data_IF_652110904738
#
_entry.id   IF_652110904738
#
_cell.length_a   1.000
_cell.length_b   1.000
_cell.length_c   1.000
_cell.angle_alpha   90.00
_cell.angle_beta   90.00
_cell.angle_gamma   90.00
#
_symmetry.space_group_name_H-M   'P 1'
#
loop_
_entity.id
_entity.type
_entity.pdbx_description
1 polymer ?
#
# COMPACT_ATOMS: atom_id res chain seq x y z
N UNK A 1 39.19 10.32 -8.51
CA UNK A 1 37.85 11.28 -8.43
C UNK A 1 36.53 11.35 -8.80
N UNK A 2 35.89 11.18 -7.50
CA UNK A 2 34.62 10.57 -7.43
C UNK A 2 33.97 11.74 -7.06
N UNK A 3 33.39 12.57 -8.23
CA UNK A 3 32.23 13.36 -8.16
C UNK A 3 31.48 13.29 -7.13
N UNK A 4 31.22 14.21 -6.20
CA UNK A 4 30.17 13.61 -4.87
C UNK A 4 28.90 14.51 -5.98
N UNK A 5 27.97 13.30 -6.16
CA UNK A 5 26.52 13.91 -6.51
C UNK A 5 25.49 14.19 -5.09
N UNK A 6 25.80 15.08 -4.95
CA UNK A 6 25.24 15.74 -4.12
C UNK A 6 23.81 15.88 -4.71
N UNK A 7 22.70 14.84 -4.36
CA UNK A 7 21.59 14.42 -4.54
C UNK A 7 20.81 16.36 -4.50
N UNK A 8 20.27 16.27 -5.55
CA UNK A 8 19.49 17.61 -6.04
C UNK A 8 18.48 17.54 -5.37
N UNK A 9 18.07 17.99 -4.00
CA UNK A 9 16.97 18.17 -3.21
C UNK A 9 16.59 19.36 -3.52
N UNK A 10 17.50 20.22 -4.31
CA UNK A 10 16.83 21.86 -4.84
C UNK A 10 15.87 22.08 -5.28
N UNK A 11 14.84 20.75 -5.78
CA UNK A 11 13.68 20.86 -6.70
C UNK A 11 12.50 21.28 -5.80
N UNK A 12 12.68 20.84 -3.72
CA UNK A 12 11.63 20.80 -3.11
C UNK A 12 11.70 22.49 -3.06
N UNK A 13 11.30 23.25 -3.65
CA UNK A 13 10.89 24.72 -3.25
C UNK A 13 12.60 25.71 -2.84
N UNK A 14 11.98 26.17 -1.67
CA UNK A 14 13.14 26.78 -0.42
C UNK A 14 14.22 26.36 -0.46
N UNK A 15 14.39 24.63 -0.60
CA UNK A 15 15.12 24.16 0.06
C UNK A 15 15.28 23.34 1.51
N UNK A 16 13.54 23.06 1.98
CA UNK A 16 13.21 23.17 2.71
C UNK A 16 13.06 21.34 3.00
N UNK A 17 13.07 20.29 3.72
CA UNK A 17 12.84 19.00 3.52
C UNK A 17 11.01 19.22 3.74
N UNK A 18 10.39 18.51 3.05
CA UNK A 18 9.07 18.68 3.43
C UNK A 18 8.65 17.94 4.68
N UNK A 19 7.75 18.27 5.05
CA UNK A 19 6.98 17.74 6.47
C UNK A 19 6.93 15.86 6.17
N UNK A 20 7.35 15.22 7.30
CA UNK A 20 6.91 13.75 7.34
C UNK A 20 5.67 13.69 6.55
N UNK A 21 4.77 14.10 7.49
CA UNK A 21 3.40 13.79 6.76
C UNK A 21 3.26 14.41 5.49
N UNK A 22 3.91 15.46 4.57
CA UNK A 22 3.45 15.09 3.41
C UNK A 22 4.14 14.05 2.36
N UNK A 23 5.27 13.70 2.99
CA UNK A 23 6.02 13.05 2.10
C UNK A 23 5.47 11.36 2.17
N UNK A 24 4.58 11.12 3.31
CA UNK A 24 4.47 9.65 3.52
C UNK A 24 2.38 10.29 2.47
N UNK A 25 1.88 11.09 2.69
CA UNK A 25 1.15 11.19 2.18
C UNK A 25 1.11 10.96 0.55
N UNK A 26 1.99 11.94 0.06
CA UNK A 26 2.41 11.39 -1.38
C UNK A 26 3.01 10.35 -1.86
N UNK A 27 3.56 9.42 -0.90
CA UNK A 27 4.30 8.18 -1.26
C UNK A 27 5.47 8.46 -2.57
N UNK A 28 6.10 7.11 -2.81
CA UNK A 28 7.51 7.47 -3.36
C UNK A 28 7.27 7.04 -4.87
N UNK A 29 6.43 6.78 -5.64
CA UNK A 29 6.12 6.70 -6.80
C UNK A 29 6.64 6.89 -7.45
N UNK A 30 7.72 6.99 -8.55
CA UNK A 30 8.38 8.10 -9.58
C UNK A 30 7.98 8.79 -10.46
N UNK A 31 6.18 8.27 -10.48
CA UNK A 31 5.02 9.26 -11.35
C UNK A 31 4.62 10.28 -10.47
N UNK A 32 5.08 10.40 -9.48
CA UNK A 32 4.54 11.57 -8.53
C UNK A 32 6.00 12.43 -8.24
N UNK A 33 7.19 12.30 -8.92
CA UNK A 33 8.18 13.32 -8.36
C UNK A 33 7.35 15.06 -8.32
N UNK A 34 7.77 14.98 -9.55
CA UNK A 34 7.11 16.96 -10.11
C UNK A 34 5.67 16.72 -10.01
N UNK A 35 5.10 15.79 -9.74
CA UNK A 35 3.62 16.38 -9.79
C UNK A 35 3.04 17.34 -8.70
N UNK A 36 1.91 18.09 -8.66
CA UNK A 36 1.53 19.28 -8.04
C UNK A 36 0.42 18.09 -7.07
N UNK A 37 0.12 18.26 -5.96
CA UNK A 37 -0.51 18.02 -4.58
C UNK A 37 -1.72 17.58 -4.97
N UNK A 38 -2.52 18.86 -5.99
CA UNK A 38 -4.00 18.22 -6.20
C UNK A 38 -4.00 17.38 -7.01
N UNK A 39 -3.07 17.07 -8.20
CA UNK A 39 -3.57 16.01 -9.13
C UNK A 39 -2.96 14.28 -8.65
N UNK A 40 -2.52 14.31 -6.99
CA UNK A 40 -2.43 13.24 -6.56
C UNK A 40 -3.25 11.89 -6.46
N UNK A 41 -4.49 12.43 -6.32
CA UNK A 41 -5.51 11.47 -6.31
C UNK A 41 -6.06 10.89 -7.22
N UNK A 42 -5.95 12.27 -8.56
CA UNK A 42 -6.42 11.65 -9.60
C UNK A 42 -4.97 10.51 -10.23
N UNK A 43 -3.80 10.62 -9.84
CA UNK A 43 -3.10 9.79 -10.28
C UNK A 43 -3.45 8.89 -9.53
N UNK A 44 -3.54 8.45 -8.27
CA UNK A 44 -3.82 6.99 -7.55
C UNK A 44 -5.16 6.31 -8.48
N UNK A 45 -6.37 7.40 -8.46
CA UNK A 45 -7.31 7.03 -9.19
C UNK A 45 -6.78 5.71 -10.18
N UNK A 46 -6.32 6.67 -11.48
CA UNK A 46 -5.66 5.79 -12.57
C UNK A 46 -4.69 4.70 -12.74
N UNK A 47 -3.85 4.86 -11.57
CA UNK A 47 -3.26 4.06 -11.20
C UNK A 47 -3.77 2.60 -10.79
N UNK A 48 -5.05 3.03 -9.81
CA UNK A 48 -5.46 1.68 -9.26
C UNK A 48 -6.51 0.93 -10.80
N UNK A 49 -6.67 1.83 -10.94
CA UNK A 49 -7.62 1.56 -12.34
C UNK A 49 -6.82 0.99 -13.66
N UNK A 50 -5.74 0.67 -13.75
CA UNK A 50 -4.09 0.86 -14.71
C UNK A 50 -4.30 -1.04 -13.76
N UNK A 51 -3.84 -0.78 -12.76
CA UNK A 51 -3.14 -2.25 -11.74
C UNK A 51 -4.36 -3.16 -12.10
N UNK A 52 -5.22 -3.00 -11.72
CA UNK A 52 -6.81 -4.17 -11.80
C UNK A 52 -6.82 -4.42 -13.11
N UNK A 53 -6.84 -3.68 -13.92
CA UNK A 53 -7.34 -3.59 -15.27
C UNK A 53 -6.31 -4.84 -16.12
N UNK A 54 -4.94 -4.47 -15.85
CA UNK A 54 -3.92 -4.98 -16.38
C UNK A 54 -3.35 -5.89 -16.08
N UNK A 55 -2.49 -5.43 -14.71
CA UNK A 55 -1.50 -6.27 -13.67
C UNK A 55 -2.29 -7.61 -13.20
N UNK A 56 -3.13 -7.05 -12.45
CA UNK A 56 -4.16 -8.27 -11.74
C UNK A 56 -4.51 -9.21 -12.95
N UNK A 57 -5.25 -9.22 -14.07
CA UNK A 57 -5.34 -9.75 -15.21
C UNK A 57 -4.25 -10.66 -15.44
N UNK A 58 -3.42 -10.47 -16.22
CA UNK A 58 -1.98 -10.66 -16.12
C UNK A 58 -1.60 -12.07 -15.17
N UNK A 59 -1.78 -11.91 -13.83
CA UNK A 59 -1.41 -12.83 -13.22
C UNK A 59 -2.61 -13.97 -12.76
N UNK A 60 -3.83 -13.39 -13.14
CA UNK A 60 -4.70 -14.32 -12.37
C UNK A 60 -6.09 -13.89 -13.54
N UNK A 61 -6.92 -14.91 -13.37
CA UNK A 61 -8.44 -14.83 -13.90
C UNK A 61 -9.65 -14.92 -12.83
N UNK A 62 -9.66 -13.26 -12.47
CA UNK A 62 -10.34 -12.75 -11.10
C UNK A 62 -12.09 -12.35 -11.84
N UNK A 63 -13.31 -13.08 -11.78
CA UNK A 63 -14.38 -12.73 -12.63
C UNK A 63 -15.00 -11.78 -11.89
N UNK A 64 -14.70 -11.08 -10.84
CA UNK A 64 -15.24 -10.13 -10.18
C UNK A 64 -14.26 -9.54 -9.62
N UNK A 65 -13.57 -8.38 -10.47
CA UNK A 65 -12.47 -7.38 -10.32
C UNK A 65 -13.23 -6.12 -9.39
N UNK A 66 -14.57 -5.90 -9.36
CA UNK A 66 -15.26 -4.84 -8.28
C UNK A 66 -14.89 -5.35 -7.51
N UNK A 67 -15.27 -6.66 -6.81
CA UNK A 67 -15.04 -7.39 -5.53
C UNK A 67 -13.76 -7.05 -5.03
N UNK A 68 -12.93 -7.64 -6.28
CA UNK A 68 -11.63 -7.37 -5.81
C UNK A 68 -10.99 -5.98 -5.10
N UNK A 69 -11.32 -5.20 -5.86
CA UNK A 69 -11.12 -3.51 -5.36
C UNK A 69 -11.65 -3.28 -3.90
N UNK A 70 -12.55 -4.02 -3.68
CA UNK A 70 -13.08 -3.96 -2.52
C UNK A 70 -12.31 -4.57 -1.45
N UNK A 71 -11.78 -5.70 -1.97
CA UNK A 71 -10.59 -6.27 -1.12
C UNK A 71 -9.47 -5.44 -0.92
N UNK A 72 -8.73 -5.25 -1.76
CA UNK A 72 -7.82 -4.28 -1.93
C UNK A 72 -7.77 -2.92 -0.57
N UNK A 73 -8.94 -2.54 -0.99
CA UNK A 73 -9.15 -1.45 0.02
C UNK A 73 -9.45 -2.25 1.65
N UNK A 74 -9.95 -3.01 1.93
CA UNK A 74 -10.14 -3.81 2.94
C UNK A 74 -8.75 -4.20 3.46
N UNK A 75 -7.98 -4.85 2.35
CA UNK A 75 -6.96 -5.35 3.14
C UNK A 75 -5.58 -3.60 3.53
N UNK A 76 -5.84 -2.93 2.94
CA UNK A 76 -5.43 -1.20 3.40
C UNK A 76 -5.38 -1.17 4.49
N UNK A 77 -6.76 -0.81 5.28
CA UNK A 77 -7.36 -0.80 6.55
C UNK A 77 -6.53 -1.73 7.68
N UNK A 78 -5.99 -3.13 7.52
CA UNK A 78 -5.02 -4.08 7.74
C UNK A 78 -3.37 -4.25 7.85
N UNK A 79 -3.29 -2.77 7.05
CA UNK A 79 -1.54 -2.42 7.47
C UNK A 79 -1.07 -2.35 8.73
N UNK A 80 -0.26 -2.87 8.68
CA UNK A 80 0.64 -2.58 10.13
C UNK A 80 0.16 -3.82 11.09
N UNK A 81 -0.81 -4.61 10.69
CA UNK A 81 -1.82 -5.32 11.63
C UNK A 81 -1.36 -6.88 11.55
N UNK A 82 -2.09 -7.46 12.38
CA UNK A 82 -1.66 -9.28 12.15
C UNK A 82 -2.72 -9.89 10.61
N UNK A 83 -2.68 -10.23 9.97
CA UNK A 83 -3.39 -10.42 8.70
C UNK A 83 -4.31 -11.90 9.19
N UNK A 84 -5.25 -11.90 9.14
CA UNK A 84 -6.64 -12.82 8.95
C UNK A 84 -7.22 -12.64 8.04
N UNK A 85 -6.90 -13.84 7.11
CA UNK A 85 -7.66 -14.27 5.68
C UNK A 85 -9.22 -14.81 6.27
N UNK A 86 -9.20 -15.23 7.08
CA UNK A 86 -10.58 -15.86 7.51
C UNK A 86 -11.70 -14.81 7.89
N UNK A 87 -11.17 -13.84 7.94
CA UNK A 87 -12.05 -12.52 8.61
C UNK A 87 -12.39 -11.35 7.00
N UNK A 88 -11.11 -11.44 6.74
CA UNK A 88 -10.86 -11.09 5.40
C UNK A 88 -11.87 -11.48 4.33
N UNK A 89 -12.16 -12.59 4.38
CA UNK A 89 -13.31 -13.21 3.53
C UNK A 89 -14.59 -13.32 3.82
N UNK A 90 -14.63 -13.21 5.15
CA UNK A 90 -15.92 -13.25 5.72
C UNK A 90 -16.71 -11.74 5.56
N UNK A 91 -16.17 -10.47 5.83
CA UNK A 91 -16.35 -9.51 5.96
C UNK A 91 -16.87 -8.71 4.77
N UNK A 92 -16.32 -9.44 3.48
CA UNK A 92 -16.52 -9.27 1.96
C UNK A 92 -17.51 -10.22 1.22
N UNK A 93 -17.70 -11.58 2.00
CA UNK A 93 -18.78 -12.29 1.56
C UNK A 93 -17.81 -13.47 0.49
N UNK A 94 -16.73 -13.70 0.99
CA UNK A 94 -15.49 -14.69 -0.40
C UNK A 94 -14.89 -15.77 1.02
N UNK A 95 -15.08 -17.17 0.67
CA UNK A 95 -14.33 -18.07 1.03
C UNK A 95 -13.05 -18.01 1.30
N UNK A 96 -12.23 -18.52 2.42
CA UNK A 96 -11.04 -18.03 2.82
C UNK A 96 -9.71 -18.56 1.95
N UNK A 97 -10.09 -19.12 1.07
CA UNK A 97 -9.33 -19.26 -0.09
C UNK A 97 -8.97 -18.74 -0.95
N UNK A 98 -9.95 -17.98 -1.71
CA UNK A 98 -10.54 -17.16 -2.61
C UNK A 98 -9.62 -15.55 -2.03
N UNK A 99 -9.60 -14.99 -0.39
CA UNK A 99 -8.73 -14.30 0.39
C UNK A 99 -7.87 -14.37 0.12
N UNK A 100 -6.88 -15.65 0.37
CA UNK A 100 -5.58 -16.45 0.67
C UNK A 100 -5.03 -16.11 -0.67
N UNK A 101 -5.43 -16.25 -2.06
CA UNK A 101 -5.22 -16.37 -3.27
C UNK A 101 -5.30 -14.86 -3.71
N UNK A 102 -5.92 -13.89 -3.37
CA UNK A 102 -6.54 -12.40 -3.83
C UNK A 102 -4.77 -11.66 -3.05
N UNK A 103 -4.67 -12.37 -1.50
CA UNK A 103 -3.52 -11.92 -1.06
C UNK A 103 -1.96 -12.13 -1.58
N UNK A 104 -2.36 -13.70 -1.93
CA UNK A 104 -1.31 -13.58 -2.88
C UNK A 104 -1.24 -13.23 -4.46
N UNK A 105 -1.71 -12.63 -5.06
CA UNK A 105 -1.53 -11.67 -6.25
C UNK A 105 -1.29 -10.43 -5.76
N UNK A 106 -2.08 -9.53 -4.66
CA UNK A 106 -1.34 -8.44 -3.98
C UNK A 106 0.29 -8.53 -3.97
N UNK A 107 0.44 -9.34 -3.11
CA UNK A 107 2.05 -9.95 -2.81
C UNK A 107 2.95 -9.99 -4.66
N UNK A 108 2.62 -10.93 -5.06
CA UNK A 108 2.97 -11.09 -6.63
C UNK A 108 2.94 -10.33 -7.31
N UNK A 109 2.32 -8.78 -7.50
CA UNK A 109 1.98 -7.80 -8.09
C UNK A 109 2.79 -6.36 -7.24
N UNK A 110 3.78 -6.69 -6.39
CA UNK A 110 4.47 -5.82 -5.50
C UNK A 110 3.62 -5.00 -4.83
N UNK A 111 2.15 -5.11 -4.45
CA UNK A 111 1.48 -3.66 -3.94
C UNK A 111 1.65 -4.26 -2.17
N UNK A 112 2.04 -5.46 -1.84
CA UNK A 112 1.89 -6.08 -0.76
C UNK A 112 2.96 -6.73 -0.29
N UNK A 113 3.31 -6.89 1.22
CA UNK A 113 4.03 -7.57 1.57
C UNK A 113 3.99 -8.28 3.04
N UNK A 114 4.51 -9.18 3.45
CA UNK A 114 3.90 -9.77 4.47
C UNK A 114 5.35 -10.07 5.40
N UNK A 115 5.60 -9.29 6.57
CA UNK A 115 6.72 -9.76 7.73
C UNK A 115 6.20 -11.01 8.57
N UNK A 116 7.02 -12.18 8.64
CA UNK A 116 6.31 -13.05 9.58
C UNK A 116 7.13 -12.43 11.30
N UNK A 117 6.34 -12.85 12.22
CA UNK A 117 6.87 -12.84 13.39
C UNK A 117 8.15 -12.76 13.68
N UNK A 118 8.86 -11.99 14.61
CA UNK A 118 10.31 -12.73 15.05
C UNK A 118 9.59 -13.28 16.24
N UNK A 119 10.57 -14.85 16.26
CA UNK A 119 10.43 -15.47 16.86
C UNK A 119 11.80 -16.20 17.39
N UNK A 120 12.16 -16.55 18.17
CA UNK A 120 13.74 -17.24 18.25
C UNK A 120 13.37 -18.75 17.97
N UNK A 121 12.38 -19.03 18.49
CA UNK A 121 12.47 -20.43 17.54
C UNK A 121 11.57 -20.48 16.38
N UNK A 122 12.32 -21.43 15.30
CA UNK A 122 12.10 -21.90 14.26
C UNK A 122 10.68 -21.98 13.91
N UNK A 123 9.70 -23.14 14.75
CA UNK A 123 8.82 -23.71 14.23
C UNK A 123 7.54 -22.48 14.58
N UNK A 124 7.44 -21.47 15.59
CA UNK A 124 6.86 -20.63 16.27
C UNK A 124 6.93 -19.66 15.11
N UNK A 125 8.38 -19.17 14.65
CA UNK A 125 7.99 -18.27 13.67
C UNK A 125 7.56 -18.40 12.47
N UNK A 126 7.38 -19.70 11.52
CA UNK A 126 6.29 -20.59 10.45
C UNK A 126 5.16 -20.83 11.03
N UNK A 127 4.86 -20.88 12.43
CA UNK A 127 3.15 -21.00 12.66
C UNK A 127 2.61 -19.55 12.89
N UNK A 128 3.22 -18.46 13.50
CA UNK A 128 2.91 -17.30 14.03
C UNK A 128 2.39 -16.30 12.83
N UNK A 129 1.12 -15.61 12.95
CA UNK A 129 0.48 -14.52 11.95
C UNK A 129 1.37 -13.73 11.75
N UNK A 130 1.55 -13.34 10.33
CA UNK A 130 2.41 -12.07 9.59
C UNK A 130 2.05 -11.14 9.60
N UNK A 131 2.20 -10.07 9.90
CA UNK A 131 1.82 -8.74 9.64
C UNK A 131 1.72 -8.40 8.30
N UNK A 132 0.83 -7.37 7.36
CA UNK A 132 0.99 -7.38 6.22
C UNK A 132 1.41 -5.45 6.31
N UNK A 133 1.42 -5.30 4.80
CA UNK A 133 2.36 -4.11 4.63
C UNK A 133 1.82 -2.98 3.24
N UNK A 134 1.29 -2.34 2.68
CA UNK A 134 1.28 -1.54 1.44
C UNK A 134 2.88 -1.48 1.13
N UNK A 135 3.26 -1.04 0.07
CA UNK A 135 4.69 -1.08 0.03
C UNK A 135 4.73 0.85 -0.45
N UNK A 136 3.86 1.15 -0.38
CA UNK A 136 3.68 2.53 -1.18
C UNK A 136 2.74 2.97 0.39
N UNK A 137 2.90 4.32 1.02
CA UNK A 137 2.35 4.73 1.50
C UNK A 137 1.61 5.78 0.88
N UNK A 138 1.60 6.21 -0.08
CA UNK A 138 0.98 7.54 -0.62
C UNK A 138 -0.33 6.44 -1.20
N UNK A 139 -0.26 5.50 -1.92
CA UNK A 139 -1.49 4.20 -2.23
C UNK A 139 -1.98 3.70 -1.00
N UNK A 140 -1.42 3.49 0.47
CA UNK A 140 -2.18 3.28 1.10
C UNK A 140 -3.12 4.41 1.94
N UNK A 141 -2.67 5.56 1.67
CA UNK A 141 -3.29 7.18 2.13
C UNK A 141 -4.32 6.99 1.26
N UNK A 142 -4.30 7.08 0.20
CA UNK A 142 -5.42 6.87 -1.08
C UNK A 142 -6.42 6.14 -1.25
N UNK A 143 -6.13 4.47 -0.72
CA UNK A 143 -7.10 3.97 -0.59
C UNK A 143 -8.12 3.85 0.92
N UNK A 144 -7.33 4.30 1.91
CA UNK A 144 -8.25 4.71 2.72
C UNK A 144 -8.94 5.69 2.74
N UNK A 145 -8.91 6.95 1.57
CA UNK A 145 -9.65 7.81 1.74
C UNK A 145 -8.98 9.25 2.49
N UNK A 146 -7.72 9.47 2.51
CA UNK A 146 -6.65 10.11 3.30
C UNK A 146 -6.20 10.76 2.15
N UNK A 147 -6.99 12.35 2.22
CA UNK A 147 -6.60 12.57 0.89
C UNK A 147 -5.85 14.41 0.73
N UNK A 148 -4.98 14.14 1.70
CA UNK A 148 -4.42 15.47 2.49
C UNK A 148 -3.56 15.27 3.78
N UNK A 149 -2.21 15.64 3.97
CA UNK A 149 -0.96 16.04 5.37
C UNK A 149 -2.09 15.83 5.92
N UNK A 150 -3.17 16.83 6.38
CA UNK A 150 -3.68 17.62 7.36
C UNK A 150 -4.50 16.24 7.81
N UNK A 151 -5.20 15.63 7.44
CA UNK A 151 -6.48 14.26 7.33
C UNK A 151 -5.27 13.13 7.83
N UNK A 152 -4.21 13.08 7.10
CA UNK A 152 -3.33 12.32 7.51
C UNK A 152 -2.74 12.43 8.92
N UNK A 153 -2.30 13.31 9.48
CA UNK A 153 -2.22 13.75 10.72
C UNK A 153 -2.98 13.50 11.77
N UNK A 154 -4.30 13.47 11.65
CA UNK A 154 -5.46 13.08 12.65
C UNK A 154 -6.11 11.85 12.57
N UNK A 155 -5.12 11.12 11.26
CA UNK A 155 -6.22 9.70 11.70
C UNK A 155 -5.17 8.39 12.80
N UNK A 156 -6.48 7.86 13.08
CA UNK A 156 -5.75 6.78 14.22
C UNK A 156 -5.20 5.65 14.27
N UNK A 157 -4.75 5.25 13.22
CA UNK A 157 -3.49 4.63 12.49
C UNK A 157 -1.82 5.62 12.00
N UNK A 158 -2.30 6.95 12.41
CA UNK A 158 -1.20 7.47 12.02
C UNK A 158 0.05 6.85 13.31
N UNK A 159 1.16 6.64 12.90
CA UNK A 159 2.30 6.25 13.56
C UNK A 159 1.94 4.76 14.22
N UNK A 160 1.45 4.15 13.52
CA UNK A 160 0.91 2.42 13.76
C UNK A 160 2.42 2.04 12.85
#
# INVERSE_FOLDING_TARGET
MLQNNEDDFSKFGDGSVPPLSRLMWRGGMPGLLDMPDQLISDFFTGYMRTYIERDVRSIAEISNLNLFSRFVRLLSALSAQEINSNELGRDLGIDRTTAVRWENICEASYQWIKIPSFNKNPIKRISSKSKGYFVDTGLLCYLQGIFSPEILVSHPLYGH
#
